data_IF_839622521916
#
_entry.id   IF_839622521916
#
_cell.length_a   1.000
_cell.length_b   1.000
_cell.length_c   1.000
_cell.angle_alpha   90.00
_cell.angle_beta   90.00
_cell.angle_gamma   90.00
#
_symmetry.space_group_name_H-M   'P 1'
#
loop_
_entity.id
_entity.type
_entity.pdbx_description
1 polymer ?
#
# COMPACT_ATOMS: atom_id res chain seq x y z
N UNK A 1 47.95 2.79 60.20
CA UNK A 1 46.86 3.06 59.05
C UNK A 1 46.61 1.76 58.16
N UNK A 2 45.25 1.16 58.66
CA UNK A 2 45.16 0.03 57.56
C UNK A 2 44.35 0.64 56.46
N UNK A 3 44.62 0.16 54.94
CA UNK A 3 43.99 0.80 54.22
C UNK A 3 42.82 -0.61 53.94
N UNK A 4 41.52 -0.39 53.66
CA UNK A 4 40.91 -1.41 53.51
C UNK A 4 39.88 -1.15 52.06
N UNK A 5 40.74 -2.47 51.52
CA UNK A 5 40.69 -2.80 49.91
C UNK A 5 39.27 -2.38 49.10
N UNK A 6 38.81 -2.14 48.82
CA UNK A 6 37.16 -1.90 47.93
C UNK A 6 36.74 -2.95 46.86
N UNK A 7 37.26 -4.19 47.04
CA UNK A 7 37.42 -5.45 45.91
C UNK A 7 35.77 -5.36 46.14
N UNK A 8 34.69 -5.44 47.10
CA UNK A 8 33.27 -5.48 47.09
C UNK A 8 32.74 -4.64 46.06
N UNK A 9 33.47 -3.41 45.67
CA UNK A 9 31.99 -2.67 44.88
C UNK A 9 32.33 -2.91 43.45
N UNK A 10 33.58 -3.33 43.07
CA UNK A 10 33.33 -3.53 41.39
C UNK A 10 32.82 -5.01 41.03
N UNK A 11 32.74 -5.98 41.88
CA UNK A 11 31.42 -7.32 41.37
C UNK A 11 30.12 -6.72 41.10
N UNK A 12 29.76 -5.57 42.21
CA UNK A 12 28.36 -5.25 42.32
C UNK A 12 28.00 -4.25 41.17
N UNK A 13 29.23 -3.65 40.43
CA UNK A 13 29.09 -2.56 39.37
C UNK A 13 29.25 -3.77 38.03
N UNK A 14 29.72 -4.87 38.10
CA UNK A 14 29.97 -5.74 36.92
C UNK A 14 28.93 -6.09 36.97
N UNK A 15 27.95 -6.59 37.94
CA UNK A 15 26.93 -6.94 38.08
C UNK A 15 25.89 -6.67 37.28
N UNK A 16 25.43 -5.38 37.65
CA UNK A 16 24.43 -4.27 37.52
C UNK A 16 24.38 -3.85 35.98
N UNK A 17 25.93 -4.09 35.02
CA UNK A 17 25.60 -3.78 33.94
C UNK A 17 25.88 -5.18 32.87
N UNK A 18 26.12 -6.63 33.33
CA UNK A 18 25.26 -7.58 32.81
C UNK A 18 24.10 -7.40 32.89
N UNK A 19 23.25 -7.13 33.96
CA UNK A 19 21.46 -7.43 33.94
C UNK A 19 21.19 -5.94 33.55
N UNK A 20 21.90 -4.82 32.86
CA UNK A 20 21.41 -3.62 32.19
C UNK A 20 21.48 -4.64 30.56
N UNK A 21 22.55 -5.28 30.00
CA UNK A 21 23.38 -6.41 28.80
C UNK A 21 21.20 -7.25 28.75
N UNK A 22 21.39 -7.84 29.80
CA UNK A 22 20.55 -8.64 29.55
C UNK A 22 18.70 -8.47 28.94
N UNK A 23 18.84 -7.04 29.38
CA UNK A 23 17.39 -6.04 29.63
C UNK A 23 17.45 -5.39 28.06
N UNK A 24 18.66 -5.26 27.62
CA UNK A 24 18.75 -4.63 26.04
C UNK A 24 18.64 -5.65 25.26
N UNK A 25 19.18 -6.75 25.50
CA UNK A 25 19.15 -8.31 24.53
C UNK A 25 17.13 -8.98 24.42
N UNK A 26 16.71 -8.33 25.72
CA UNK A 26 15.21 -9.17 25.73
C UNK A 26 14.44 -8.16 24.66
N UNK A 27 14.72 -7.49 23.54
CA UNK A 27 13.55 -6.87 22.81
C UNK A 27 13.59 -8.05 22.13
N UNK A 28 12.54 -8.73 22.56
CA UNK A 28 11.22 -10.08 21.57
C UNK A 28 10.74 -8.77 20.67
N UNK A 29 11.08 -8.64 19.21
CA UNK A 29 10.06 -7.83 18.40
C UNK A 29 8.72 -8.37 19.03
N UNK A 30 7.50 -7.77 19.17
CA UNK A 30 6.18 -7.74 19.29
C UNK A 30 5.87 -8.24 17.83
N UNK A 31 5.42 -9.95 17.65
CA UNK A 31 4.93 -10.74 16.88
C UNK A 31 4.27 -9.75 15.87
N UNK A 32 4.61 -9.73 14.50
CA UNK A 32 3.73 -9.35 13.52
C UNK A 32 2.40 -10.15 13.35
N UNK A 33 1.26 -9.25 13.55
CA UNK A 33 -0.07 -9.72 13.22
C UNK A 33 0.60 -10.85 11.75
N UNK A 34 0.00 -11.62 11.70
CA UNK A 34 0.04 -12.47 10.32
C UNK A 34 -1.31 -12.47 9.57
N UNK A 35 -2.28 -11.37 10.04
CA UNK A 35 -3.62 -11.40 9.70
C UNK A 35 -3.23 -10.26 7.75
N UNK A 36 -4.08 -11.08 6.92
CA UNK A 36 -3.78 -10.73 5.46
C UNK A 36 -4.68 -9.05 5.22
N UNK A 37 -3.43 -8.24 4.92
CA UNK A 37 -4.05 -7.01 4.18
C UNK A 37 -3.81 -6.54 3.03
N UNK A 38 -4.39 -5.83 2.19
CA UNK A 38 -4.44 -5.83 1.05
C UNK A 38 -3.24 -4.26 0.77
N UNK A 39 -2.42 -4.95 -0.51
CA UNK A 39 -0.79 -3.99 -0.58
C UNK A 39 -1.13 -4.27 -2.54
N UNK A 40 -0.54 -2.62 -2.74
CA UNK A 40 -0.68 -2.29 -4.14
C UNK A 40 1.22 -2.77 -4.60
N UNK A 41 1.23 -3.63 -4.93
CA UNK A 41 2.33 -4.53 -5.38
C UNK A 41 3.02 -3.83 -6.86
N UNK A 42 4.31 -2.80 -6.90
CA UNK A 42 4.87 -2.32 -8.22
C UNK A 42 5.82 -3.32 -8.11
N UNK A 43 5.95 -3.94 -10.13
CA UNK A 43 6.78 -5.07 -10.72
C UNK A 43 7.32 -4.49 -11.34
N UNK A 44 8.55 -4.58 -12.06
CA UNK A 44 9.79 -4.28 -13.12
C UNK A 44 9.20 -5.35 -14.15
N UNK A 45 7.67 -4.97 -15.03
CA UNK A 45 7.57 -5.96 -16.12
C UNK A 45 8.72 -6.32 -17.31
N UNK A 46 9.58 -6.15 -17.08
CA UNK A 46 11.04 -6.58 -17.93
C UNK A 46 11.23 -7.74 -17.23
N UNK A 47 11.07 -8.28 -16.34
CA UNK A 47 11.27 -9.08 -15.41
C UNK A 47 10.42 -10.69 -16.15
N UNK A 48 8.92 -10.29 -16.48
CA UNK A 48 7.87 -11.13 -17.16
C UNK A 48 9.19 -12.23 -18.22
N UNK A 49 9.02 -13.32 -17.42
CA UNK A 49 9.48 -14.68 -18.75
C UNK A 49 8.63 -14.55 -20.01
N UNK A 50 9.22 -15.15 -21.22
CA UNK A 50 8.74 -15.25 -22.43
C UNK A 50 7.65 -16.05 -22.84
N UNK A 51 7.86 -17.19 -21.08
CA UNK A 51 7.11 -18.34 -21.20
C UNK A 51 5.33 -17.96 -20.65
N UNK A 52 5.28 -16.77 -20.01
CA UNK A 52 3.84 -15.77 -20.18
C UNK A 52 3.30 -14.98 -20.82
N UNK A 53 2.40 -15.25 -21.22
CA UNK A 53 1.57 -15.02 -22.70
C UNK A 53 1.01 -13.15 -22.23
N UNK A 54 0.34 -13.22 -21.06
CA UNK A 54 0.40 -11.83 -20.17
C UNK A 54 0.78 -11.72 -19.01
N UNK A 55 0.72 -10.40 -18.74
CA UNK A 55 1.40 -9.79 -17.34
C UNK A 55 0.56 -10.53 -15.87
N UNK A 56 -0.46 -10.69 -16.41
CA UNK A 56 -1.70 -11.33 -15.47
C UNK A 56 -1.35 -12.65 -14.74
N UNK A 57 -0.93 -13.75 -15.88
CA UNK A 57 -0.62 -14.98 -15.57
C UNK A 57 0.40 -15.34 -14.81
N UNK A 58 1.34 -14.22 -15.09
CA UNK A 58 2.74 -13.93 -14.68
C UNK A 58 2.37 -13.31 -13.04
N UNK A 59 1.80 -12.95 -12.88
CA UNK A 59 1.05 -12.03 -11.62
C UNK A 59 0.70 -13.31 -10.97
N UNK A 60 -0.05 -14.12 -11.60
CA UNK A 60 -0.97 -15.18 -10.56
C UNK A 60 -0.04 -16.22 -10.25
N UNK A 61 1.05 -16.56 -11.50
CA UNK A 61 2.24 -17.51 -11.06
C UNK A 61 3.14 -17.12 -10.06
N UNK A 62 3.79 -15.92 -9.74
CA UNK A 62 3.97 -15.03 -8.73
C UNK A 62 3.83 -15.23 -7.29
N UNK A 63 2.40 -15.15 -7.22
CA UNK A 63 1.55 -15.12 -5.77
C UNK A 63 1.39 -16.68 -5.61
N UNK A 64 1.21 -17.56 -6.64
CA UNK A 64 0.93 -18.93 -6.25
C UNK A 64 2.66 -19.70 -6.13
N UNK A 65 3.56 -19.11 -6.11
CA UNK A 65 4.94 -19.57 -5.91
C UNK A 65 5.20 -19.16 -4.54
N UNK A 66 4.59 -18.42 -3.79
CA UNK A 66 4.84 -17.85 -2.14
C UNK A 66 3.73 -18.67 -1.55
N UNK A 67 3.28 -19.67 -2.06
CA UNK A 67 2.07 -20.11 -1.36
C UNK A 67 2.37 -21.89 -0.88
N UNK A 68 3.63 -22.28 -0.95
CA UNK A 68 4.43 -23.01 -0.32
C UNK A 68 5.30 -22.85 0.80
N UNK A 69 4.57 -23.06 2.01
CA UNK A 69 5.99 -23.75 2.91
C UNK A 69 5.32 -24.12 4.25
N UNK A 70 4.20 -23.65 4.92
CA UNK A 70 3.63 -24.04 5.68
C UNK A 70 2.13 -23.57 6.28
N UNK A 71 0.93 -24.18 4.75
CA UNK A 71 -0.12 -23.48 4.97
C UNK A 71 -0.90 -24.25 5.15
N UNK A 72 -0.96 -24.55 7.05
CA UNK A 72 -2.55 -25.01 7.05
C UNK A 72 -3.61 -24.02 6.89
N UNK A 73 -4.64 -24.49 5.95
CA UNK A 73 -5.45 -23.90 5.29
C UNK A 73 -6.36 -23.18 6.45
N UNK A 74 -6.02 -22.11 6.19
CA UNK A 74 -6.92 -20.56 7.15
C UNK A 74 -7.26 -19.89 6.49
N UNK A 75 -8.36 -19.44 5.85
CA UNK A 75 -9.01 -18.34 4.90
C UNK A 75 -7.94 -17.31 5.29
N UNK A 76 -7.54 -16.70 5.95
CA UNK A 76 -6.45 -15.64 6.37
C UNK A 76 -5.43 -15.98 6.20
N UNK A 77 -4.49 -17.05 5.87
CA UNK A 77 -3.61 -17.32 4.66
C UNK A 77 -3.53 -17.35 3.46
N UNK A 78 -4.73 -17.11 3.08
CA UNK A 78 -4.92 -17.35 1.60
C UNK A 78 -4.54 -16.01 0.41
N UNK A 79 -3.58 -16.34 -0.87
CA UNK A 79 -3.43 -15.39 -1.25
C UNK A 79 -3.91 -15.19 -2.28
N UNK A 80 -4.71 -13.90 -2.32
CA UNK A 80 -5.80 -13.38 -3.39
C UNK A 80 -5.28 -12.19 -4.06
N UNK A 81 -5.04 -12.55 -5.69
CA UNK A 81 -5.30 -11.67 -6.66
C UNK A 81 -6.20 -10.37 -6.76
N UNK A 82 -6.48 -9.72 -6.46
CA UNK A 82 -7.27 -8.63 -6.26
C UNK A 82 -7.66 -7.64 -7.69
N UNK A 83 -6.06 -7.53 -8.53
CA UNK A 83 -6.34 -6.71 -9.63
C UNK A 83 -4.92 -7.03 -10.44
N UNK A 84 -5.16 -6.81 -12.23
CA UNK A 84 -3.73 -6.66 -12.34
C UNK A 84 -3.71 -5.51 -13.14
N UNK A 85 -2.62 -4.28 -13.05
CA UNK A 85 -2.52 -3.49 -13.86
C UNK A 85 -1.10 -3.93 -14.68
N UNK A 86 -1.38 -3.06 -15.66
CA UNK A 86 -0.44 -3.25 -16.89
C UNK A 86 -0.24 -2.12 -17.77
N UNK A 87 -1.58 -0.83 -17.77
CA UNK A 87 -1.37 0.06 -18.28
C UNK A 87 -1.08 1.60 -17.17
N UNK A 88 -1.50 1.87 -16.61
CA UNK A 88 -0.91 3.12 -16.10
C UNK A 88 0.40 2.82 -15.09
N UNK A 89 -0.03 1.51 -13.95
CA UNK A 89 1.23 1.22 -13.70
C UNK A 89 1.70 -0.19 -13.75
N UNK A 90 2.61 -0.67 -13.60
CA UNK A 90 3.04 -2.23 -13.54
C UNK A 90 3.03 -2.95 -11.98
N UNK A 91 2.23 -3.88 -12.14
CA UNK A 91 2.24 -4.90 -11.13
C UNK A 91 0.28 -5.84 -10.48
N UNK A 92 0.38 -5.41 -9.52
CA UNK A 92 -0.82 -5.80 -8.80
C UNK A 92 -1.43 -5.62 -7.72
N UNK A 93 -2.82 -5.65 -7.26
CA UNK A 93 -3.29 -5.24 -5.85
C UNK A 93 -3.63 -6.81 -5.36
N UNK A 94 -2.95 -7.41 -4.06
CA UNK A 94 -3.65 -8.72 -3.40
C UNK A 94 -3.36 -8.49 -2.13
N UNK A 95 -4.10 -9.33 -1.74
CA UNK A 95 -4.18 -9.94 0.11
C UNK A 95 -2.90 -10.55 0.44
N UNK A 96 -2.10 -10.35 1.19
CA UNK A 96 -1.42 -10.89 1.71
C UNK A 96 -0.83 -10.61 3.09
N UNK A 97 -0.32 -11.81 4.03
CA UNK A 97 0.22 -11.74 5.34
C UNK A 97 1.79 -11.03 5.37
N UNK A 98 1.89 -10.59 6.22
CA UNK A 98 3.44 -9.95 6.70
C UNK A 98 4.36 -11.05 5.84
N UNK A 99 4.57 -12.12 6.57
CA UNK A 99 5.33 -13.11 5.77
C UNK A 99 5.22 -13.37 4.20
N UNK A 100 3.99 -13.39 3.99
CA UNK A 100 4.15 -13.61 2.45
C UNK A 100 4.51 -12.06 1.77
N UNK A 101 4.23 -11.18 1.87
CA UNK A 101 4.88 -9.99 1.70
C UNK A 101 6.55 -10.06 1.96
N UNK A 102 6.89 -10.47 2.63
CA UNK A 102 8.31 -10.49 3.01
C UNK A 102 8.68 -11.19 2.41
N UNK A 103 8.59 -12.26 1.80
CA UNK A 103 9.39 -13.19 0.79
C UNK A 103 8.91 -12.48 -1.23
N UNK A 104 7.66 -11.70 -1.05
CA UNK A 104 7.35 -11.11 -1.95
C UNK A 104 8.32 -10.01 -2.15
N UNK A 105 9.32 -9.35 -1.59
CA UNK A 105 9.75 -8.18 -1.46
C UNK A 105 11.15 -8.96 -1.95
N UNK A 106 11.82 -9.81 -1.79
CA UNK A 106 12.50 -10.49 -2.14
C UNK A 106 12.71 -10.86 -3.83
N UNK A 107 11.81 -10.96 -4.48
CA UNK A 107 11.46 -11.16 -6.12
C UNK A 107 12.50 -10.26 -6.30
N UNK A 108 13.54 -10.26 -7.80
CA UNK A 108 14.58 -9.55 -8.31
C UNK A 108 13.41 -8.32 -9.05
N UNK A 109 12.22 -9.13 -9.74
CA UNK A 109 11.08 -7.90 -10.60
C UNK A 109 10.55 -7.15 -8.89
N UNK A 110 10.26 -7.22 -8.01
CA UNK A 110 9.88 -6.43 -6.84
C UNK A 110 10.60 -5.12 -7.04
N UNK A 111 9.63 -3.76 -7.11
CA UNK A 111 9.94 -2.32 -7.00
C UNK A 111 9.86 -1.88 -5.71
N UNK A 112 8.21 -1.43 -5.19
CA UNK A 112 8.02 -1.23 -4.10
C UNK A 112 6.06 -1.30 -3.62
N UNK A 113 6.06 -1.60 -2.73
CA UNK A 113 5.05 -2.10 -2.01
C UNK A 113 4.38 -0.93 -1.17
N UNK A 114 2.97 -0.38 -1.72
CA UNK A 114 2.03 0.14 -0.72
C UNK A 114 1.36 -0.38 -0.21
N UNK A 115 0.76 -0.05 1.00
CA UNK A 115 -0.67 -0.62 2.07
C UNK A 115 -1.75 -0.19 1.01
N UNK A 116 -2.43 -1.05 1.03
CA UNK A 116 -4.04 -0.06 0.54
C UNK A 116 -4.81 1.00 1.63
N UNK A 117 -4.83 2.32 0.83
CA UNK A 117 -5.04 3.18 1.62
C UNK A 117 -6.55 3.95 1.18
N UNK A 118 -7.11 4.43 1.75
CA UNK A 118 -8.54 4.93 1.20
C UNK A 118 -8.53 6.76 0.90
N UNK A 119 -9.00 7.04 0.21
CA UNK A 119 -8.97 8.77 -0.02
C UNK A 119 -9.82 9.16 0.58
N UNK A 120 -9.42 10.55 1.14
CA UNK A 120 -10.60 11.13 2.02
C UNK A 120 -11.28 12.22 1.04
N UNK A 121 -12.85 12.11 0.91
CA UNK A 121 -13.02 13.41 0.59
C UNK A 121 -12.78 14.72 1.17
N UNK A 122 -12.49 15.91 0.21
CA UNK A 122 -12.41 17.22 0.68
C UNK A 122 -13.31 18.15 0.45
N UNK A 123 -14.04 18.27 -0.40
CA UNK A 123 -15.31 18.92 -0.44
C UNK A 123 -16.44 18.59 -1.40
N UNK A 124 -17.15 18.60 -0.70
CA UNK A 124 -18.64 18.30 -1.67
C UNK A 124 -19.11 19.38 -2.84
N UNK A 125 -18.34 20.76 -2.50
CA UNK A 125 -19.33 22.22 -3.01
C UNK A 125 -17.64 22.76 -3.84
N UNK A 126 -17.03 22.05 -5.03
CA UNK A 126 -16.50 22.05 -6.24
C UNK A 126 -16.07 23.30 -6.41
N UNK A 127 -17.18 23.96 -7.20
CA UNK A 127 -17.50 25.57 -7.45
C UNK A 127 -16.76 26.35 -7.15
N UNK A 128 -17.35 26.24 -5.64
CA UNK A 128 -16.87 27.46 -4.48
C UNK A 128 -15.56 27.20 -4.07
N UNK A 129 -15.62 25.82 -3.95
CA UNK A 129 -13.65 25.66 -3.81
C UNK A 129 -12.38 26.03 -4.55
N UNK A 130 -13.02 26.19 -6.05
CA UNK A 130 -12.01 26.56 -7.15
C UNK A 130 -12.47 28.07 -7.48
N UNK A 131 -13.24 28.62 -6.52
CA UNK A 131 -13.32 30.12 -6.93
C UNK A 131 -14.25 30.19 -8.51
N UNK A 132 -14.89 29.37 -8.96
CA UNK A 132 -15.64 29.48 -10.08
C UNK A 132 -17.18 29.92 -10.34
N UNK A 133 -17.23 31.75 -10.89
CA UNK A 133 -18.36 32.24 -11.13
C UNK A 133 -19.08 32.17 -12.53
N UNK A 134 -20.23 32.66 -12.39
CA UNK A 134 -21.01 32.49 -13.29
C UNK A 134 -20.56 33.97 -13.58
N UNK A 135 -20.88 34.16 -15.47
CA UNK A 135 -20.37 34.79 -16.44
C UNK A 135 -19.27 35.78 -15.96
N UNK A 136 -18.07 34.90 -15.50
CA UNK A 136 -16.95 35.85 -15.08
C UNK A 136 -15.97 34.60 -14.95
N UNK A 137 -14.39 35.36 -14.76
CA UNK A 137 -13.53 34.40 -14.56
C UNK A 137 -13.16 33.57 -15.23
N UNK A 138 -12.52 31.77 -14.43
CA UNK A 138 -12.55 31.02 -15.67
C UNK A 138 -13.37 30.43 -16.49
N UNK A 139 -14.62 29.94 -16.18
CA UNK A 139 -15.72 29.97 -17.02
C UNK A 139 -15.96 30.58 -18.79
N UNK A 140 -16.23 31.68 -18.75
CA UNK A 140 -16.12 32.47 -20.04
C UNK A 140 -14.69 32.05 -20.46
N UNK A 141 -13.09 32.32 -20.04
CA UNK A 141 -12.03 32.05 -20.42
C UNK A 141 -11.54 31.00 -20.89
N UNK A 142 -12.64 29.48 -20.47
CA UNK A 142 -12.19 28.39 -20.56
C UNK A 142 -13.47 27.81 -22.04
N UNK A 143 -14.12 29.18 -22.13
CA UNK A 143 -15.47 28.52 -23.02
C UNK A 143 -16.44 27.53 -22.63
N UNK A 144 -16.43 27.77 -21.13
CA UNK A 144 -17.96 27.19 -20.36
C UNK A 144 -17.07 25.51 -20.77
N UNK A 145 -15.87 24.68 -21.06
CA UNK A 145 -15.50 23.47 -21.43
C UNK A 145 -16.07 23.35 -22.59
N UNK A 146 -16.18 23.62 -23.76
CA UNK A 146 -16.46 23.65 -25.09
C UNK A 146 -15.46 22.48 -25.51
N UNK A 147 -15.74 21.20 -26.06
CA UNK A 147 -14.77 20.69 -27.05
C UNK A 147 -13.54 20.18 -26.02
N UNK A 148 -14.04 19.63 -24.71
CA UNK A 148 -13.10 19.48 -23.23
C UNK A 148 -13.88 18.26 -22.65
N UNK A 149 -13.06 17.03 -22.82
CA UNK A 149 -13.50 15.36 -22.16
C UNK A 149 -12.93 15.68 -20.70
N UNK A 150 -14.20 15.65 -19.71
CA UNK A 150 -13.76 15.98 -18.13
C UNK A 150 -13.87 14.79 -17.41
N UNK A 151 -12.94 13.89 -16.69
CA UNK A 151 -12.69 13.09 -16.26
C UNK A 151 -12.97 12.80 -14.84
N UNK A 152 -14.09 12.95 -14.14
CA UNK A 152 -14.50 12.85 -12.71
C UNK A 152 -14.84 11.34 -12.17
N UNK A 153 -13.45 11.44 -11.12
CA UNK A 153 -13.50 10.62 -10.32
C UNK A 153 -13.28 10.33 -8.73
N UNK A 154 -14.46 10.32 -8.59
CA UNK A 154 -15.75 11.21 -6.80
C UNK A 154 -16.23 9.44 -6.89
N UNK A 155 -17.22 9.80 -5.82
CA UNK A 155 -18.22 8.57 -5.25
C UNK A 155 -19.03 8.47 -6.06
N UNK A 156 -19.41 8.87 -7.46
CA UNK A 156 -20.41 8.99 -8.50
C UNK A 156 -21.11 10.35 -8.64
N UNK A 157 -22.24 10.28 -9.31
CA UNK A 157 -22.88 11.12 -9.92
C UNK A 157 -24.31 10.78 -9.93
N UNK A 158 -25.10 11.19 -9.05
CA UNK A 158 -26.71 10.66 -9.47
C UNK A 158 -27.41 11.15 -10.66
N UNK A 159 -27.81 10.41 -11.04
CA UNK A 159 -28.31 10.71 -12.55
C UNK A 159 -30.02 11.61 -12.66
N UNK A 160 -30.41 11.40 -11.37
CA UNK A 160 -31.73 12.77 -11.14
C UNK A 160 -31.31 13.83 -10.80
N UNK A 161 -30.24 14.39 -10.72
CA UNK A 161 -29.99 15.41 -10.48
C UNK A 161 -30.42 16.74 -12.08
N UNK A 162 -31.08 17.96 -11.61
CA UNK A 162 -31.33 18.52 -12.79
C UNK A 162 -29.95 19.31 -13.20
N UNK A 163 -28.76 19.47 -12.57
CA UNK A 163 -27.93 19.82 -12.81
C UNK A 163 -27.11 19.01 -14.24
N UNK A 164 -27.73 18.16 -14.52
CA UNK A 164 -26.87 16.61 -15.28
C UNK A 164 -27.79 16.45 -16.60
N UNK A 165 -28.04 17.11 -17.49
CA UNK A 165 -28.17 16.77 -18.97
C UNK A 165 -27.71 16.07 -19.70
N UNK A 166 -27.98 15.02 -19.88
CA UNK A 166 -26.93 14.32 -20.95
C UNK A 166 -28.28 14.91 -22.65
N UNK A 167 -27.32 15.56 -23.24
CA UNK A 167 -27.41 16.35 -24.56
C UNK A 167 -27.38 15.09 -25.63
N UNK A 168 -28.27 14.24 -26.11
CA UNK A 168 -27.84 13.58 -27.24
C UNK A 168 -27.79 14.04 -28.31
N UNK A 169 -26.97 14.80 -28.85
CA UNK A 169 -27.21 15.29 -30.37
C UNK A 169 -27.61 14.14 -31.26
N UNK A 170 -28.32 14.08 -32.12
CA UNK A 170 -29.31 13.46 -33.21
C UNK A 170 -28.38 13.81 -34.35
#
# INVERSE_FOLDING_TARGET
MKTLTMKGFSHLFSSYLWLLLSLVASNKALPTSEEAQTYIVHMDHSYKPASFSTHESWHQSTLASLSSSHATYNEDTLIILLYSYIYAMHGFSARLTPSQLSELEKLPAHIATYREAYGKLFTTRTPKFLGLKHGSGLWPAASYGKDVIVGILDTGIWPGQKAIVSTTEE
#
